data_IF_270307497413
#
_entry.id   IF_270307497413
#
_cell.length_a   1.000
_cell.length_b   1.000
_cell.length_c   1.000
_cell.angle_alpha   90.00
_cell.angle_beta   90.00
_cell.angle_gamma   90.00
#
_symmetry.space_group_name_H-M   'P 1'
#
loop_
_entity.id
_entity.type
_entity.pdbx_description
1 polymer ?
#
# COMPACT_ATOMS: atom_id res chain seq x y z
N UNK A 1 5.72 -19.86 2.64
CA UNK A 1 5.58 -21.17 3.64
C UNK A 1 5.63 -22.68 2.86
N UNK A 2 5.03 -22.68 1.80
CA UNK A 2 5.48 -24.39 1.39
C UNK A 2 6.41 -24.97 1.20
N UNK A 3 7.79 -23.91 0.65
CA UNK A 3 9.14 -24.34 0.60
C UNK A 3 9.52 -24.70 1.96
N UNK A 4 9.26 -24.23 3.48
CA UNK A 4 9.62 -24.24 4.15
C UNK A 4 9.16 -26.26 5.27
N UNK A 5 8.07 -26.06 4.45
CA UNK A 5 7.40 -27.36 4.69
C UNK A 5 7.80 -28.32 3.57
N UNK A 6 8.45 -28.48 2.12
CA UNK A 6 9.20 -28.66 1.39
C UNK A 6 10.53 -29.56 1.92
N UNK A 7 10.77 -28.37 2.61
CA UNK A 7 12.46 -28.51 3.08
C UNK A 7 12.71 -29.04 4.48
N UNK A 8 11.43 -29.55 5.20
CA UNK A 8 11.19 -29.62 6.70
C UNK A 8 12.14 -28.83 7.63
N UNK A 9 12.17 -27.30 7.45
CA UNK A 9 12.68 -26.07 8.01
C UNK A 9 11.48 -25.76 9.24
N UNK A 10 12.48 -25.50 9.93
CA UNK A 10 11.39 -25.15 11.37
C UNK A 10 11.99 -24.14 11.80
N UNK A 11 13.27 -23.67 11.47
CA UNK A 11 14.03 -22.31 11.84
C UNK A 11 15.06 -22.91 12.53
N UNK A 12 16.21 -22.25 12.34
CA UNK A 12 17.43 -22.37 12.70
C UNK A 12 17.80 -23.11 14.17
N UNK A 13 17.30 -22.36 14.99
CA UNK A 13 17.25 -22.35 16.66
C UNK A 13 16.46 -23.40 16.81
N UNK A 14 15.25 -23.75 16.07
CA UNK A 14 14.32 -24.84 16.51
C UNK A 14 15.03 -26.37 16.43
N UNK A 15 15.70 -26.40 14.93
CA UNK A 15 16.95 -27.38 14.60
C UNK A 15 18.12 -27.72 15.58
N UNK A 16 18.64 -26.67 16.27
CA UNK A 16 19.65 -27.01 16.97
C UNK A 16 18.92 -27.84 18.42
N UNK A 17 17.95 -26.76 18.86
CA UNK A 17 16.99 -27.98 19.91
C UNK A 17 16.66 -29.43 19.91
N UNK A 18 15.91 -29.59 18.33
CA UNK A 18 15.31 -31.11 17.95
C UNK A 18 16.95 -31.96 17.73
N UNK A 19 17.99 -31.29 17.23
CA UNK A 19 18.93 -32.14 17.06
C UNK A 19 19.73 -32.76 18.49
N UNK A 20 19.39 -32.05 19.85
CA UNK A 20 19.35 -32.39 21.23
C UNK A 20 18.57 -33.87 21.94
N UNK A 21 17.33 -33.70 21.12
CA UNK A 21 16.36 -34.54 21.41
C UNK A 21 16.99 -36.26 20.75
N UNK A 22 16.16 -37.10 21.60
CA UNK A 22 16.18 -38.37 20.98
C UNK A 22 15.40 -38.91 19.38
N UNK A 23 15.66 -39.49 19.07
CA UNK A 23 15.47 -39.83 17.67
C UNK A 23 13.38 -39.92 18.08
N UNK A 24 12.93 -40.50 18.56
CA UNK A 24 11.60 -40.72 18.47
C UNK A 24 10.80 -39.17 18.63
N UNK A 25 11.77 -38.59 20.16
CA UNK A 25 10.76 -37.44 20.33
C UNK A 25 10.99 -36.51 18.76
N UNK A 26 12.47 -36.36 18.57
CA UNK A 26 12.50 -35.64 17.25
C UNK A 26 11.61 -36.06 16.10
N UNK A 27 10.91 -37.13 15.74
CA UNK A 27 10.18 -38.07 14.74
C UNK A 27 9.09 -37.23 14.86
N UNK A 28 8.34 -37.34 16.36
CA UNK A 28 6.55 -36.49 16.46
C UNK A 28 7.18 -35.21 16.55
N UNK A 29 8.20 -34.28 17.11
CA UNK A 29 8.03 -33.22 16.77
C UNK A 29 8.07 -32.70 15.55
N UNK A 30 9.00 -33.47 14.52
CA UNK A 30 8.94 -33.23 13.08
C UNK A 30 7.24 -33.01 12.29
N UNK A 31 6.90 -34.16 12.98
CA UNK A 31 5.26 -34.44 12.06
C UNK A 31 4.07 -33.29 12.71
N UNK A 32 4.53 -33.17 14.16
CA UNK A 32 3.60 -32.00 14.33
C UNK A 32 3.76 -30.46 13.99
N UNK A 33 5.07 -30.45 13.83
CA UNK A 33 5.52 -28.75 13.03
C UNK A 33 5.17 -29.09 11.37
N UNK A 34 5.31 -30.09 10.65
CA UNK A 34 4.50 -30.34 9.42
C UNK A 34 2.68 -30.07 9.27
N UNK A 35 2.58 -30.88 10.34
CA UNK A 35 0.78 -30.66 10.43
C UNK A 35 0.44 -29.07 10.73
N UNK A 36 1.05 -28.05 11.53
CA UNK A 36 1.11 -26.76 11.82
C UNK A 36 1.58 -25.87 10.53
N UNK A 37 2.49 -26.14 9.34
CA UNK A 37 2.10 -26.03 8.37
C UNK A 37 1.19 -26.13 7.00
N UNK A 38 0.99 -27.31 7.12
CA UNK A 38 -0.44 -27.52 6.64
C UNK A 38 -1.74 -26.99 6.72
N UNK A 39 -1.79 -27.01 8.35
CA UNK A 39 -2.99 -25.78 9.17
C UNK A 39 -2.64 -24.51 8.19
N UNK A 40 -1.53 -23.93 8.22
CA UNK A 40 -1.11 -22.50 8.22
C UNK A 40 -1.54 -22.52 6.50
N UNK A 41 -0.98 -23.04 5.88
CA UNK A 41 -1.31 -22.83 4.42
C UNK A 41 -2.73 -23.03 3.98
N UNK A 42 -3.51 -24.20 4.51
CA UNK A 42 -4.70 -24.23 4.00
C UNK A 42 -5.87 -23.65 4.79
N UNK A 43 -5.04 -22.89 5.53
CA UNK A 43 -5.82 -21.27 6.21
C UNK A 43 -5.94 -20.11 5.24
N UNK A 44 -4.64 -19.82 4.68
CA UNK A 44 -4.53 -19.09 3.60
C UNK A 44 -5.38 -19.31 2.61
N UNK A 45 -4.75 -20.35 2.07
CA UNK A 45 -5.11 -21.41 0.57
C UNK A 45 -6.99 -20.66 0.71
N UNK A 46 -7.96 -20.90 2.10
CA UNK A 46 -9.04 -20.70 2.38
C UNK A 46 -10.01 -19.08 2.39
N UNK A 47 -8.49 -18.41 2.83
CA UNK A 47 -9.10 -16.93 2.69
C UNK A 47 -8.55 -15.84 1.63
N UNK A 48 -7.51 -16.22 1.01
CA UNK A 48 -6.39 -15.74 -0.01
C UNK A 48 -6.85 -16.81 -1.40
N UNK A 49 -7.23 -15.83 -2.41
CA UNK A 49 -7.21 -16.15 -3.74
C UNK A 49 -5.93 -15.97 -4.38
N UNK A 50 -5.03 -16.85 -4.81
CA UNK A 50 -4.15 -16.97 -5.34
C UNK A 50 -4.12 -17.21 -7.20
N UNK A 51 -4.79 -17.49 -7.06
CA UNK A 51 -5.62 -18.08 -8.52
C UNK A 51 -4.94 -17.30 -10.15
N UNK A 52 -4.61 -17.47 -11.05
CA UNK A 52 -4.02 -16.38 -12.06
C UNK A 52 -5.18 -15.42 -12.83
N UNK A 53 -6.49 -15.81 -11.94
CA UNK A 53 -7.90 -15.10 -12.10
C UNK A 53 -8.08 -14.26 -11.65
N UNK A 54 -7.19 -14.36 -10.40
CA UNK A 54 -7.62 -12.80 -8.93
C UNK A 54 -7.02 -12.08 -9.82
N UNK A 55 -7.69 -10.60 -9.28
CA UNK A 55 -7.40 -9.29 -9.63
C UNK A 55 -6.04 -9.03 -9.39
N UNK A 56 -5.69 -9.28 -7.57
CA UNK A 56 -4.49 -8.65 -7.28
C UNK A 56 -3.04 -9.60 -8.43
N UNK A 57 -3.41 -10.60 -8.59
CA UNK A 57 -2.31 -11.34 -9.15
C UNK A 57 -2.49 -10.57 -10.79
N UNK A 58 -2.86 -10.42 -11.15
CA UNK A 58 -2.96 -9.87 -12.48
C UNK A 58 -2.58 -7.67 -12.37
N UNK A 59 -2.49 -7.49 -11.37
CA UNK A 59 -2.04 -6.37 -11.06
C UNK A 59 -0.45 -6.46 -10.59
N UNK A 60 0.14 -7.69 -10.51
CA UNK A 60 1.60 -7.96 -10.42
C UNK A 60 2.50 -7.25 -10.97
N UNK A 61 2.00 -6.77 -12.21
CA UNK A 61 3.34 -6.37 -13.35
C UNK A 61 3.59 -5.10 -12.70
N UNK A 62 2.41 -4.51 -12.07
CA UNK A 62 2.84 -3.32 -12.03
C UNK A 62 3.85 -2.95 -10.81
N UNK A 63 4.47 -3.87 -10.15
CA UNK A 63 5.25 -3.41 -9.85
C UNK A 63 6.53 -3.31 -9.60
N UNK A 64 7.14 -3.48 -11.16
CA UNK A 64 7.58 -3.06 -12.19
C UNK A 64 9.23 -4.02 -11.24
N UNK A 65 8.96 -5.31 -10.99
CA UNK A 65 9.29 -5.93 -10.50
C UNK A 65 10.46 -7.08 -11.19
N UNK A 66 9.47 -7.74 -12.41
CA UNK A 66 9.74 -8.41 -13.54
C UNK A 66 9.26 -7.46 -14.22
N UNK A 67 9.39 -7.92 -15.75
CA UNK A 67 9.61 -7.12 -16.93
C UNK A 67 8.02 -6.76 -17.32
N UNK A 68 7.52 -5.86 -17.73
CA UNK A 68 5.74 -5.36 -17.84
C UNK A 68 5.71 -5.70 -19.38
N UNK A 69 4.84 -6.72 -20.23
CA UNK A 69 4.57 -6.47 -21.19
C UNK A 69 3.27 -6.03 -21.46
N UNK A 70 2.91 -5.52 -22.48
CA UNK A 70 1.83 -4.80 -22.77
C UNK A 70 0.64 -5.61 -22.89
N UNK A 71 0.87 -7.28 -22.72
CA UNK A 71 -0.28 -8.00 -22.87
C UNK A 71 -0.59 -8.12 -21.19
N UNK A 72 0.27 -7.58 -20.68
CA UNK A 72 0.13 -7.31 -18.63
C UNK A 72 -0.91 -6.18 -18.91
N UNK A 73 -0.67 -5.09 -19.52
CA UNK A 73 -1.78 -3.91 -19.41
C UNK A 73 -2.56 -4.24 -20.14
N UNK A 74 -3.26 -4.80 -21.03
CA UNK A 74 -4.78 -5.40 -21.61
C UNK A 74 -5.41 -6.36 -20.74
N UNK A 75 -4.60 -6.85 -19.92
CA UNK A 75 -5.29 -8.04 -19.06
C UNK A 75 -5.29 -6.97 -17.45
N UNK A 76 -4.73 -6.00 -17.30
CA UNK A 76 -4.84 -5.03 -16.18
C UNK A 76 -6.62 -4.57 -16.36
N UNK A 77 -6.07 -3.66 -17.76
CA UNK A 77 -7.34 -2.68 -18.41
C UNK A 77 -8.57 -3.31 -18.24
N UNK A 78 -9.04 -5.06 -18.61
CA UNK A 78 -9.82 -5.68 -18.69
C UNK A 78 -10.28 -5.99 -17.20
N UNK A 79 -9.23 -6.40 -16.18
CA UNK A 79 -9.64 -6.45 -14.46
C UNK A 79 -10.20 -5.63 -14.08
N UNK A 80 -9.96 -4.19 -14.51
CA UNK A 80 -10.41 -3.26 -13.50
C UNK A 80 -11.37 -2.38 -14.46
N UNK A 81 -12.26 -3.32 -15.32
CA UNK A 81 -13.07 -2.56 -16.21
C UNK A 81 -12.92 -1.03 -16.24
N UNK A 82 -11.53 -0.99 -17.32
CA UNK A 82 -10.94 0.49 -17.36
C UNK A 82 -11.09 0.62 -19.28
N UNK A 83 -11.88 -0.38 -19.89
CA UNK A 83 -11.38 -0.73 -21.48
C UNK A 83 -12.41 1.04 -22.30
N UNK A 84 -13.21 1.14 -21.19
CA UNK A 84 -14.35 2.65 -21.66
C UNK A 84 -13.51 3.81 -21.42
N UNK A 85 -12.89 3.89 -20.51
CA UNK A 85 -12.06 5.12 -20.02
C UNK A 85 -10.61 4.79 -20.54
N UNK A 86 -9.94 4.01 -21.03
CA UNK A 86 -8.67 4.04 -21.44
C UNK A 86 -8.51 3.39 -23.17
N UNK A 87 -7.62 4.38 -23.72
CA UNK A 87 -7.98 4.35 -25.03
C UNK A 87 -6.39 3.40 -25.15
N UNK A 88 -6.72 2.29 -25.74
CA UNK A 88 -5.86 1.36 -25.90
C UNK A 88 -5.28 1.34 -26.53
N UNK A 89 -5.00 1.55 -28.34
CA UNK A 89 -4.32 2.50 -29.19
C UNK A 89 -3.03 3.20 -28.51
N UNK A 90 -4.14 4.26 -27.80
CA UNK A 90 -2.92 5.09 -27.61
C UNK A 90 -2.03 4.97 -26.15
N UNK A 91 -2.49 3.48 -25.54
CA UNK A 91 -1.51 3.04 -24.55
C UNK A 91 -0.63 2.23 -24.81
N UNK A 92 -0.75 1.68 -26.42
CA UNK A 92 0.49 1.11 -26.54
C UNK A 92 1.24 1.78 -26.89
N UNK A 93 1.02 3.25 -27.88
CA UNK A 93 1.87 4.03 -28.00
C UNK A 93 2.94 4.95 -26.96
N UNK A 94 2.06 4.86 -25.71
CA UNK A 94 3.10 5.36 -24.67
C UNK A 94 3.36 4.43 -23.80
N UNK A 95 3.13 2.68 -24.24
CA UNK A 95 3.61 1.80 -23.48
C UNK A 95 5.22 2.01 -24.10
N UNK A 96 5.17 1.82 -25.56
CA UNK A 96 6.61 2.09 -26.50
C UNK A 96 7.95 2.93 -26.31
N UNK A 97 6.77 3.89 -25.77
CA UNK A 97 7.59 5.39 -25.19
C UNK A 97 8.79 5.27 -23.75
N UNK A 98 7.79 4.80 -23.16
CA UNK A 98 8.54 4.79 -21.79
C UNK A 98 8.78 3.12 -21.57
N UNK A 99 9.67 2.47 -22.77
CA UNK A 99 9.93 0.81 -21.96
C UNK A 99 10.90 1.16 -22.02
N UNK A 100 11.97 2.07 -22.21
CA UNK A 100 13.20 1.91 -21.65
C UNK A 100 13.39 2.88 -20.21
N UNK A 101 12.66 3.30 -20.00
CA UNK A 101 12.59 4.01 -18.34
C UNK A 101 11.93 2.80 -17.80
N UNK A 102 11.15 2.14 -17.84
CA UNK A 102 10.73 1.36 -17.10
C UNK A 102 11.25 -0.23 -16.69
N UNK A 103 11.97 -0.09 -17.55
CA UNK A 103 13.59 -1.02 -17.53
C UNK A 103 14.37 -0.38 -16.88
N UNK A 104 14.65 0.62 -16.98
CA UNK A 104 15.69 1.09 -16.26
C UNK A 104 14.63 1.03 -14.42
N UNK A 105 13.68 1.15 -14.52
CA UNK A 105 12.95 1.22 -12.81
C UNK A 105 13.00 -0.21 -12.44
N UNK A 106 12.84 -0.80 -13.37
CA UNK A 106 12.60 -2.19 -12.61
C UNK A 106 14.32 -3.07 -12.39
N UNK A 107 15.47 -2.70 -12.46
CA UNK A 107 16.51 -2.92 -11.88
C UNK A 107 16.89 -2.07 -10.52
N UNK A 108 16.02 -0.97 -10.28
CA UNK A 108 16.45 -0.29 -8.92
C UNK A 108 15.51 -1.24 -8.06
N UNK A 109 16.28 -1.98 -7.29
CA UNK A 109 15.19 -3.36 -6.66
C UNK A 109 15.02 -2.40 -5.12
N UNK A 110 16.04 -0.88 -5.05
CA UNK A 110 15.98 -0.07 -3.65
C UNK A 110 14.41 0.25 -3.55
N UNK A 111 14.08 1.17 -4.66
CA UNK A 111 12.93 1.98 -4.78
C UNK A 111 11.21 1.00 -4.60
N UNK A 112 10.57 1.70 -3.90
CA UNK A 112 9.20 1.10 -3.67
C UNK A 112 8.46 1.22 -5.39
N UNK A 113 7.44 0.93 -5.69
CA UNK A 113 6.30 0.55 -6.88
C UNK A 113 6.03 2.54 -6.84
N UNK A 114 5.86 3.02 -6.13
CA UNK A 114 5.20 4.12 -6.23
C UNK A 114 6.51 4.91 -6.92
N UNK A 115 7.75 5.24 -6.13
CA UNK A 115 9.12 5.64 -6.60
C UNK A 115 9.55 5.37 -8.14
N UNK A 116 9.09 4.26 -8.32
CA UNK A 116 9.75 3.24 -9.70
C UNK A 116 8.53 4.35 -10.90
N UNK A 117 7.27 4.09 -10.56
CA UNK A 117 6.57 4.60 -11.62
C UNK A 117 6.69 6.67 -11.27
N UNK A 118 7.10 7.14 -10.70
CA UNK A 118 7.24 8.51 -10.23
C UNK A 118 8.31 8.82 -10.77
N UNK A 119 9.31 7.89 -10.98
CA UNK A 119 11.00 8.39 -11.84
C UNK A 119 10.46 7.84 -13.38
N UNK A 120 9.47 6.72 -14.34
CA UNK A 120 9.20 6.79 -15.02
C UNK A 120 8.40 7.91 -15.48
N UNK A 121 7.51 8.25 -14.96
CA UNK A 121 6.24 9.36 -15.57
C UNK A 121 7.30 10.81 -15.50
N UNK A 122 7.93 10.91 -14.58
CA UNK A 122 9.21 12.34 -14.89
C UNK A 122 9.91 12.37 -16.13
N UNK A 123 10.74 11.28 -15.99
CA UNK A 123 11.20 10.74 -17.18
C UNK A 123 11.04 10.74 -18.89
N UNK A 124 9.76 10.14 -18.99
CA UNK A 124 9.00 10.39 -20.06
C UNK A 124 7.95 11.32 -20.23
N UNK A 125 7.93 12.25 -19.57
CA UNK A 125 6.99 13.42 -18.89
C UNK A 125 5.42 13.04 -19.29
N UNK A 126 4.72 13.21 -17.98
CA UNK A 126 3.39 13.14 -17.70
C UNK A 126 2.14 13.22 -18.92
N UNK A 127 2.62 13.98 -19.71
CA UNK A 127 1.78 14.22 -21.01
C UNK A 127 1.70 13.20 -21.91
N UNK A 128 2.51 12.61 -21.92
CA UNK A 128 3.21 11.53 -23.25
C UNK A 128 2.78 10.20 -22.18
N UNK A 129 2.08 9.86 -21.07
CA UNK A 129 1.66 8.48 -20.60
C UNK A 129 0.28 9.01 -19.96
N UNK A 130 -0.45 9.51 -20.64
CA UNK A 130 -1.85 10.03 -20.11
C UNK A 130 -2.52 8.96 -19.72
N UNK A 131 -2.72 7.68 -20.69
CA UNK A 131 -3.76 6.20 -20.12
C UNK A 131 -3.01 5.27 -19.04
N UNK A 132 -1.09 5.36 -19.13
CA UNK A 132 -0.87 5.23 -18.39
C UNK A 132 -0.87 5.15 -16.75
N UNK A 133 -0.72 7.01 -17.04
CA UNK A 133 -0.71 7.46 -15.94
C UNK A 133 -2.38 6.79 -14.88
N UNK A 134 -3.08 7.19 -15.46
CA UNK A 134 -4.42 6.76 -15.07
C UNK A 134 -4.48 5.33 -14.31
N UNK A 135 -4.14 4.64 -15.00
CA UNK A 135 -3.84 2.81 -14.64
C UNK A 135 -3.19 3.11 -13.31
N UNK A 136 -1.83 3.32 -13.45
CA UNK A 136 -0.96 3.36 -12.56
C UNK A 136 -1.63 3.99 -11.30
N UNK A 137 -2.08 5.27 -11.68
CA UNK A 137 -2.49 6.41 -10.47
C UNK A 137 -4.01 5.53 -9.62
N UNK A 138 -4.57 4.91 -10.29
CA UNK A 138 -5.83 3.79 -10.06
C UNK A 138 -5.46 2.56 -9.28
N UNK A 139 -4.91 2.38 -9.55
CA UNK A 139 -3.96 0.96 -8.51
C UNK A 139 -3.08 1.22 -7.67
N UNK A 140 -2.34 2.73 -7.62
CA UNK A 140 -1.61 2.75 -6.35
C UNK A 140 -2.55 3.60 -5.23
N UNK A 141 -3.76 4.30 -5.99
CA UNK A 141 -4.73 5.20 -5.38
C UNK A 141 -5.58 3.88 -4.01
N UNK A 142 -5.26 2.67 -4.22
CA UNK A 142 -6.11 1.70 -3.39
C UNK A 142 -5.32 1.44 -2.45
N UNK A 143 -5.28 1.55 -0.94
CA UNK A 143 -4.50 1.18 0.24
C UNK A 143 -4.67 -0.25 0.14
N UNK A 144 -3.42 -0.93 -0.06
CA UNK A 144 -2.99 -2.57 0.59
C UNK A 144 -3.30 -2.99 1.46
N UNK A 145 -3.51 -2.42 2.48
CA UNK A 145 -3.69 -2.86 4.15
C UNK A 145 -4.42 -1.34 4.82
N UNK A 146 -5.56 -2.00 6.04
CA UNK A 146 -6.32 -1.57 6.73
C UNK A 146 -5.12 -1.12 7.59
N UNK A 147 -4.54 -1.65 7.62
CA UNK A 147 -3.22 -0.51 8.35
C UNK A 147 -2.76 1.16 8.50
N UNK A 148 -3.04 1.58 7.23
CA UNK A 148 -3.40 2.83 7.41
C UNK A 148 -4.33 4.10 8.54
N UNK A 149 -5.65 2.62 7.68
CA UNK A 149 -6.98 3.31 8.33
C UNK A 149 -7.31 3.32 10.06
N UNK A 150 -6.68 1.81 9.98
CA UNK A 150 -6.07 1.49 11.72
C UNK A 150 -5.63 2.45 12.87
N UNK A 151 -4.36 3.26 11.67
CA UNK A 151 -3.55 4.01 12.46
C UNK A 151 -4.33 5.55 12.50
N UNK A 152 -5.56 5.84 11.95
CA UNK A 152 -6.42 6.97 11.71
C UNK A 152 -7.21 6.43 12.87
N UNK A 153 -7.65 5.23 13.01
CA UNK A 153 -8.55 5.23 14.42
C UNK A 153 -7.97 4.88 15.42
N UNK A 154 -6.78 4.68 15.30
CA UNK A 154 -6.15 4.50 16.83
C UNK A 154 -5.69 6.39 17.75
N UNK A 155 -5.24 6.89 16.01
CA UNK A 155 -5.07 8.50 16.68
C UNK A 155 -6.60 9.48 17.05
N UNK A 156 -7.59 8.84 16.35
CA UNK A 156 -9.19 9.49 16.58
C UNK A 156 -9.49 8.88 17.93
N UNK A 157 -9.11 7.85 18.09
CA UNK A 157 -9.58 7.02 19.91
C UNK A 157 -8.59 7.87 21.26
N UNK A 158 -7.48 8.08 20.70
CA UNK A 158 -6.91 9.12 21.52
C UNK A 158 -7.04 10.19 21.98
N UNK A 159 -7.80 10.23 20.46
CA UNK A 159 -8.40 12.41 20.75
C UNK A 159 -9.83 12.43 21.40
N UNK A 160 -10.68 11.27 20.87
CA UNK A 160 -11.96 11.10 21.59
C UNK A 160 -12.09 10.09 22.60
N UNK A 161 -11.66 10.39 23.72
CA UNK A 161 -11.82 9.70 24.76
C UNK A 161 -12.66 9.97 25.80
N UNK A 162 -13.06 9.48 27.12
CA UNK A 162 -14.08 9.77 28.14
C UNK A 162 -13.51 10.98 28.88
N UNK A 163 -12.16 10.99 28.98
CA UNK A 163 -11.94 12.65 29.62
C UNK A 163 -11.46 13.75 28.65
N UNK A 164 -12.20 13.90 27.70
CA UNK A 164 -11.94 14.50 26.46
C UNK A 164 -13.10 15.25 25.95
N UNK A 165 -14.78 14.61 26.36
CA UNK A 165 -15.96 14.52 26.36
C UNK A 165 -16.80 15.35 25.92
N UNK A 166 -15.97 16.47 24.93
CA UNK A 166 -16.88 18.02 24.64
C UNK A 166 -16.35 18.37 23.18
N UNK A 167 -15.92 17.00 22.38
CA UNK A 167 -15.60 18.05 20.97
C UNK A 167 -16.99 17.68 19.93
N UNK A 168 -16.57 17.79 18.98
CA UNK A 168 -17.90 17.85 18.06
C UNK A 168 -17.09 16.84 16.93
N UNK A 169 -17.74 16.07 16.39
CA UNK A 169 -17.39 15.29 15.50
C UNK A 169 -16.71 16.19 14.27
N UNK A 170 -17.22 17.13 13.89
CA UNK A 170 -16.23 17.94 12.86
C UNK A 170 -15.00 18.56 13.34
N UNK A 171 -15.02 18.67 15.18
CA UNK A 171 -13.42 19.14 15.00
C UNK A 171 -13.05 18.15 15.05
N UNK A 172 -13.05 17.04 15.52
CA UNK A 172 -11.96 15.54 15.72
C UNK A 172 -11.84 15.26 14.35
N UNK A 173 -12.63 15.59 13.42
CA UNK A 173 -12.43 15.46 11.53
C UNK A 173 -11.26 16.41 11.45
N UNK A 174 -11.13 17.73 11.66
CA UNK A 174 -10.69 18.60 11.52
C UNK A 174 -9.39 18.22 11.82
N UNK A 175 -9.35 18.36 13.54
CA UNK A 175 -7.73 17.69 14.01
C UNK A 175 -7.10 16.91 13.67
N UNK A 176 -7.99 15.98 12.64
CA UNK A 176 -7.36 14.33 12.00
C UNK A 176 -6.30 14.99 11.00
N UNK A 177 -7.09 15.56 10.00
CA UNK A 177 -7.20 15.72 9.33
C UNK A 177 -5.47 16.77 9.21
N UNK A 178 -5.74 17.61 9.90
CA UNK A 178 -4.50 18.31 10.01
C UNK A 178 -3.48 17.48 10.70
N UNK A 179 -3.42 16.34 11.92
CA UNK A 179 -2.48 15.77 12.20
C UNK A 179 -2.09 14.67 11.00
N UNK A 180 -2.49 14.47 10.38
CA UNK A 180 -2.13 13.12 9.55
C UNK A 180 -1.44 13.73 8.18
N UNK A 181 -2.17 15.12 7.72
CA UNK A 181 -1.61 16.12 6.28
C UNK A 181 -0.57 16.83 6.69
N UNK A 182 -0.44 17.22 7.70
CA UNK A 182 0.48 18.30 7.96
C UNK A 182 1.99 18.15 8.20
N UNK A 183 2.54 18.16 7.52
CA UNK A 183 4.31 17.46 7.94
C UNK A 183 5.07 18.53 7.97
N UNK A 184 4.55 19.42 8.73
CA UNK A 184 4.99 20.40 9.10
C UNK A 184 5.64 20.44 10.85
N UNK A 185 6.76 20.57 11.21
CA UNK A 185 7.22 20.41 12.91
C UNK A 185 6.23 21.49 13.42
N UNK A 186 6.22 21.36 14.61
CA UNK A 186 5.43 22.39 15.59
C UNK A 186 6.09 23.61 15.02
N UNK A 187 6.89 24.11 15.11
CA UNK A 187 8.20 25.35 14.63
C UNK A 187 7.66 25.99 13.43
N UNK A 188 7.49 24.54 12.84
CA UNK A 188 6.91 25.49 11.07
C UNK A 188 5.79 25.60 11.05
N UNK A 189 5.10 24.99 11.57
CA UNK A 189 3.26 25.25 11.87
C UNK A 189 3.29 26.74 12.37
N UNK A 190 4.33 26.73 13.30
CA UNK A 190 3.59 28.30 14.08
C UNK A 190 4.05 29.13 13.18
N UNK A 191 5.15 29.12 12.94
CA UNK A 191 5.75 30.14 11.76
C UNK A 191 4.98 30.15 10.83
N UNK A 192 4.10 29.46 10.09
CA UNK A 192 3.62 29.37 8.68
C UNK A 192 2.09 30.23 9.02
N UNK A 193 1.51 30.13 10.46
CA UNK A 193 0.09 30.38 10.85
C UNK A 193 0.66 31.72 11.16
N UNK A 194 1.41 32.56 11.49
CA UNK A 194 1.59 33.47 12.32
C UNK A 194 2.15 34.43 10.69
N UNK A 195 2.18 33.85 9.31
CA UNK A 195 2.62 34.51 8.67
C UNK A 195 1.14 34.75 7.48
N UNK A 196 0.08 33.66 7.97
CA UNK A 196 -1.02 33.73 7.24
C UNK A 196 -2.00 34.48 7.84
N UNK A 197 -1.98 35.60 7.55
CA UNK A 197 -2.84 36.68 8.10
C UNK A 197 -4.33 36.25 7.86
N UNK A 198 -5.28 35.69 6.72
CA UNK A 198 -6.20 35.47 6.30
C UNK A 198 -6.69 34.03 6.85
N UNK A 199 -5.81 33.70 7.30
CA UNK A 199 -6.34 32.18 8.69
C UNK A 199 -6.40 33.11 9.81
N UNK A 200 -4.91 33.78 10.47
CA UNK A 200 -5.53 34.31 11.75
C UNK A 200 -6.72 35.40 11.68
N UNK A 201 -6.74 36.15 10.71
CA UNK A 201 -8.29 37.06 10.95
C UNK A 201 -9.59 36.03 10.96
N UNK A 202 -9.66 34.90 10.20
CA UNK A 202 -10.90 33.88 10.17
C UNK A 202 -10.85 33.08 11.37
N UNK A 203 -9.74 33.12 11.98
CA UNK A 203 -9.85 31.85 13.72
C UNK A 203 -10.00 33.27 14.65
N UNK A 204 -9.67 34.69 14.31
CA UNK A 204 -10.36 35.69 15.36
C UNK A 204 -12.00 36.03 15.20
N UNK A 205 -12.32 35.80 13.55
CA UNK A 205 -13.73 36.18 13.49
C UNK A 205 -15.09 35.16 14.06
N UNK A 206 -15.85 35.74 14.48
CA UNK A 206 -17.10 35.46 15.34
C UNK A 206 -17.67 34.76 14.71
N UNK A 207 -17.71 33.95 12.96
CA UNK A 207 -18.59 33.48 12.30
C UNK A 207 -17.87 31.72 12.76
N UNK A 208 -17.36 31.55 13.11
CA UNK A 208 -17.50 30.09 13.80
C UNK A 208 -18.28 29.69 15.07
N UNK A 209 -19.21 30.40 15.24
CA UNK A 209 -20.33 30.37 16.34
C UNK A 209 -21.16 30.67 15.91
N UNK A 210 -22.05 29.71 15.32
CA UNK A 210 -23.31 29.57 15.08
C UNK A 210 -24.83 30.67 16.02
N UNK A 211 -24.51 30.87 16.96
CA UNK A 211 -25.60 31.69 17.95
C UNK A 211 -24.63 33.26 17.89
N UNK A 212 -24.04 33.53 17.39
CA UNK A 212 -23.29 35.00 17.74
C UNK A 212 -23.84 36.16 15.69
#
# INVERSE_FOLDING_TARGET
>A
MVQRKQDSFFGYQTRQLMDKQTPPQKSKQQQDFLKFYDSVIAYIDKWMDFSPENVMMKLKPIGLNEELTFSHLEQIVTALKMAEIINMDQLYEEFCTCQGEMQKASQDKAKTTSEKWMAVIQNTGKVNLNNLFKIVSFVLSVPGSNAFVERIFSVMTNKWSDSRNRCSTELIKNELLITVNCDLSCKDFSLAVQNDKKMLESVRSNKKYPWK
#
